data_IF_737106413800
#
_entry.id   IF_737106413800
#
_cell.length_a   1.000
_cell.length_b   1.000
_cell.length_c   1.000
_cell.angle_alpha   90.00
_cell.angle_beta   90.00
_cell.angle_gamma   90.00
#
_symmetry.space_group_name_H-M   'P 1'
#
loop_
_entity.id
_entity.type
_entity.pdbx_description
1 polymer ?
#
# COMPACT_ATOMS: atom_id res chain seq x y z
N UNK A 1 4.31 -27.13 -45.57
CA UNK A 1 5.12 -26.47 -44.95
C UNK A 1 5.88 -26.83 -43.60
N UNK A 2 7.05 -27.23 -43.72
CA UNK A 2 7.43 -27.47 -42.43
C UNK A 2 7.62 -26.35 -41.40
N UNK A 3 6.69 -26.03 -40.35
CA UNK A 3 6.80 -25.17 -39.66
C UNK A 3 7.81 -25.64 -38.56
N UNK A 4 9.41 -24.75 -38.76
CA UNK A 4 10.15 -24.54 -37.99
C UNK A 4 10.25 -23.65 -36.72
N UNK A 5 9.93 -24.69 -35.91
CA UNK A 5 9.81 -24.75 -34.25
C UNK A 5 10.54 -23.76 -33.80
N UNK A 6 11.01 -22.40 -33.48
CA UNK A 6 11.84 -22.04 -33.01
C UNK A 6 12.39 -21.82 -31.58
N UNK A 7 13.21 -22.79 -31.26
CA UNK A 7 13.58 -22.67 -29.81
C UNK A 7 14.46 -21.92 -28.99
N UNK A 8 14.94 -20.95 -30.21
CA UNK A 8 15.49 -19.69 -29.38
C UNK A 8 14.98 -18.40 -28.92
N UNK A 9 13.68 -18.88 -28.65
CA UNK A 9 12.91 -17.28 -28.20
C UNK A 9 13.40 -16.00 -28.62
N UNK A 10 14.38 -15.68 -29.58
CA UNK A 10 15.17 -14.82 -30.49
C UNK A 10 13.93 -13.59 -30.70
N UNK A 11 13.12 -14.13 -31.37
CA UNK A 11 11.69 -13.29 -31.57
C UNK A 11 11.24 -12.21 -30.85
N UNK A 12 10.77 -13.50 -29.57
CA UNK A 12 10.44 -12.90 -28.39
C UNK A 12 11.41 -11.83 -27.50
N UNK A 13 12.95 -12.02 -27.62
CA UNK A 13 13.98 -10.94 -26.75
C UNK A 13 14.09 -9.88 -27.78
N UNK A 14 14.05 -9.81 -29.42
CA UNK A 14 13.44 -8.87 -29.74
C UNK A 14 12.67 -7.93 -29.54
N UNK A 15 11.26 -8.28 -29.49
CA UNK A 15 9.99 -8.06 -29.53
C UNK A 15 10.23 -6.86 -27.90
N UNK A 16 10.85 -7.63 -27.06
CA UNK A 16 11.59 -6.66 -25.62
C UNK A 16 11.88 -5.82 -25.88
N UNK A 17 13.38 -5.92 -26.38
CA UNK A 17 13.83 -5.23 -26.67
C UNK A 17 13.31 -3.79 -27.95
N UNK A 18 12.73 -4.08 -28.41
CA UNK A 18 12.05 -2.70 -29.30
C UNK A 18 10.77 -2.48 -28.22
N UNK A 19 9.94 -3.13 -27.36
CA UNK A 19 9.50 -2.37 -26.36
C UNK A 19 9.98 -1.32 -25.35
N UNK A 20 11.18 -2.07 -25.27
CA UNK A 20 11.92 -1.46 -24.03
C UNK A 20 12.59 0.02 -24.70
N UNK A 21 12.75 -0.17 -25.40
CA UNK A 21 13.58 1.16 -26.31
C UNK A 21 12.37 2.14 -26.85
N UNK A 22 11.33 1.91 -27.55
CA UNK A 22 10.38 2.83 -27.57
C UNK A 22 9.63 3.16 -25.89
N UNK A 23 9.60 2.38 -25.16
CA UNK A 23 9.47 3.17 -24.10
C UNK A 23 10.41 4.51 -23.27
N UNK A 24 11.75 3.83 -23.24
CA UNK A 24 13.10 4.38 -22.79
C UNK A 24 13.22 6.17 -23.79
N UNK A 25 12.99 5.67 -25.25
CA UNK A 25 13.24 6.97 -26.08
C UNK A 25 11.95 8.00 -26.21
N UNK A 26 10.48 7.78 -25.63
CA UNK A 26 9.73 8.51 -25.65
C UNK A 26 10.14 9.66 -25.04
N UNK A 27 9.20 10.77 -24.93
CA UNK A 27 9.46 12.50 -24.28
C UNK A 27 8.36 11.80 -23.36
N UNK A 28 7.18 11.59 -23.72
CA UNK A 28 6.02 12.05 -23.14
C UNK A 28 5.16 10.48 -23.18
N UNK A 29 3.90 9.45 -22.27
CA UNK A 29 3.23 9.02 -22.49
C UNK A 29 2.43 8.61 -23.65
N UNK A 30 2.11 9.72 -24.18
CA UNK A 30 1.34 9.74 -25.17
C UNK A 30 1.99 9.23 -26.25
N UNK A 31 2.99 9.79 -26.74
CA UNK A 31 3.94 9.37 -27.27
C UNK A 31 4.30 8.01 -27.72
N UNK A 32 4.62 7.29 -26.24
CA UNK A 32 4.98 6.37 -26.36
C UNK A 32 4.10 5.27 -26.71
N UNK A 33 2.61 5.38 -26.23
CA UNK A 33 1.58 4.76 -26.69
C UNK A 33 1.37 4.57 -27.81
N UNK A 34 1.37 5.76 -28.44
CA UNK A 34 1.33 5.30 -30.06
C UNK A 34 2.07 5.43 -30.61
N UNK A 35 3.32 5.25 -30.14
CA UNK A 35 4.37 4.36 -31.02
C UNK A 35 4.18 2.77 -30.66
N UNK A 36 4.00 2.17 -29.55
CA UNK A 36 4.13 1.05 -28.82
C UNK A 36 2.28 0.07 -29.68
N UNK A 37 1.28 1.29 -30.17
CA UNK A 37 0.08 0.89 -30.88
C UNK A 37 0.75 0.51 -32.05
N UNK A 38 1.96 0.52 -32.93
CA UNK A 38 1.73 0.27 -34.45
C UNK A 38 2.76 -0.58 -34.04
N UNK A 39 3.42 -1.33 -32.91
CA UNK A 39 3.96 -2.34 -32.97
C UNK A 39 3.46 -3.21 -33.16
N UNK A 40 3.54 -4.28 -34.66
CA UNK A 40 2.43 -5.22 -34.76
C UNK A 40 2.55 -6.57 -33.96
N UNK A 41 1.72 -6.91 -32.88
CA UNK A 41 2.08 -7.89 -31.94
C UNK A 41 0.92 -9.18 -32.14
N UNK A 42 1.39 -10.22 -32.28
CA UNK A 42 0.95 -11.32 -32.57
C UNK A 42 -0.05 -11.63 -30.86
N UNK A 43 -1.49 -12.15 -31.74
CA UNK A 43 -1.76 -13.06 -30.49
C UNK A 43 -1.55 -13.69 -29.56
N UNK A 44 -1.14 -12.82 -27.58
CA UNK A 44 -0.94 -13.60 -26.69
C UNK A 44 0.73 -12.79 -26.91
N UNK A 45 1.12 -11.97 -27.43
CA UNK A 45 1.82 -11.18 -27.34
C UNK A 45 2.39 -9.77 -26.48
N UNK A 46 0.74 -9.27 -26.43
CA UNK A 46 0.00 -7.93 -25.44
C UNK A 46 0.53 -8.51 -23.90
N UNK A 47 0.49 -9.68 -23.58
CA UNK A 47 1.42 -9.78 -22.33
C UNK A 47 2.62 -9.23 -21.75
N UNK A 48 3.31 -9.67 -23.05
CA UNK A 48 4.93 -8.92 -22.52
C UNK A 48 5.02 -7.89 -22.77
N UNK A 49 4.30 -6.87 -23.40
CA UNK A 49 3.97 -4.96 -23.52
C UNK A 49 3.39 -4.69 -21.84
N UNK A 50 2.58 -5.72 -21.07
CA UNK A 50 2.53 -5.22 -20.15
C UNK A 50 3.52 -5.80 -18.77
N UNK A 51 4.34 -6.89 -19.20
CA UNK A 51 5.09 -7.20 -18.73
C UNK A 51 6.13 -5.94 -18.69
N UNK A 52 6.79 -5.92 -19.96
CA UNK A 52 8.03 -5.11 -20.13
C UNK A 52 7.96 -3.82 -19.22
N UNK A 53 6.52 -3.03 -19.93
CA UNK A 53 6.15 -1.86 -19.14
C UNK A 53 6.50 -1.69 -17.62
N UNK A 54 6.04 -3.05 -16.90
CA UNK A 54 6.06 -3.12 -15.23
C UNK A 54 7.17 -3.12 -15.18
N UNK A 55 8.36 -3.71 -15.74
CA UNK A 55 9.97 -4.25 -15.44
C UNK A 55 10.48 -2.49 -15.26
N UNK A 56 10.07 -1.97 -16.59
CA UNK A 56 10.61 -0.54 -16.69
C UNK A 56 10.41 0.19 -15.90
N UNK A 57 9.40 0.12 -15.48
CA UNK A 57 8.85 0.89 -14.01
C UNK A 57 9.13 0.39 -12.86
N UNK A 58 9.17 -0.48 -12.42
CA UNK A 58 10.27 -1.16 -11.23
C UNK A 58 11.80 -1.03 -11.27
N UNK A 59 12.20 -0.82 -12.07
CA UNK A 59 14.11 -0.73 -12.34
C UNK A 59 14.00 0.74 -11.87
N UNK A 60 13.22 1.79 -12.02
CA UNK A 60 13.01 3.51 -11.83
C UNK A 60 13.87 3.60 -10.50
N UNK A 61 14.76 4.95 -10.43
CA UNK A 61 15.25 5.14 -9.25
C UNK A 61 14.14 5.75 -8.04
N UNK A 62 13.03 6.45 -8.78
CA UNK A 62 11.89 7.37 -8.72
C UNK A 62 10.87 6.34 -9.48
N UNK A 63 9.76 6.70 -8.51
CA UNK A 63 8.35 6.41 -9.87
C UNK A 63 7.68 7.61 -10.37
N UNK A 64 7.83 6.88 -11.46
CA UNK A 64 7.50 8.49 -12.41
C UNK A 64 5.78 7.70 -12.97
N UNK A 65 4.87 9.33 -12.80
CA UNK A 65 4.06 9.07 -13.57
C UNK A 65 3.89 8.50 -14.81
N UNK A 66 4.70 8.56 -15.29
CA UNK A 66 4.33 8.43 -16.87
C UNK A 66 3.68 6.74 -17.01
N UNK A 67 4.42 5.93 -16.65
CA UNK A 67 4.08 4.35 -16.69
C UNK A 67 2.80 3.94 -16.25
N UNK A 68 2.13 4.90 -14.91
CA UNK A 68 0.89 4.48 -14.76
C UNK A 68 -0.02 4.92 -15.79
N UNK A 69 0.12 6.63 -15.99
CA UNK A 69 0.00 7.09 -17.65
C UNK A 69 -0.17 6.09 -18.78
N UNK A 70 0.54 5.30 -18.84
CA UNK A 70 0.68 4.34 -20.10
C UNK A 70 -0.07 3.41 -19.78
N UNK A 71 0.04 2.69 -18.78
CA UNK A 71 -0.77 1.50 -18.13
C UNK A 71 -2.08 2.14 -18.56
N UNK A 72 -2.81 2.93 -17.95
CA UNK A 72 -4.27 3.22 -17.71
C UNK A 72 -4.82 3.43 -19.23
N UNK A 73 -3.54 4.22 -19.93
CA UNK A 73 -3.57 4.17 -21.70
C UNK A 73 -4.11 3.18 -22.10
N UNK A 74 -3.38 2.17 -21.98
CA UNK A 74 -3.57 0.42 -22.42
C UNK A 74 -4.77 0.19 -22.19
N UNK A 75 -4.85 0.02 -21.23
CA UNK A 75 -6.56 -0.63 -20.25
C UNK A 75 -7.45 0.01 -20.53
N UNK A 76 -7.76 1.26 -21.14
CA UNK A 76 -8.72 1.71 -21.73
C UNK A 76 -8.83 1.46 -22.86
N UNK A 77 -7.88 1.23 -23.78
CA UNK A 77 -8.01 0.99 -25.10
C UNK A 77 -8.58 -0.58 -25.82
N UNK A 78 -8.39 -1.50 -24.83
CA UNK A 78 -8.58 -2.47 -24.94
C UNK A 78 -8.34 -3.79 -23.68
N UNK A 79 -10.05 -4.37 -23.33
CA UNK A 79 -9.56 -5.22 -21.82
C UNK A 79 -8.58 -6.10 -21.67
N UNK A 80 -8.45 -6.90 -23.22
CA UNK A 80 -6.89 -7.41 -23.16
C UNK A 80 -5.81 -7.11 -22.21
N UNK A 81 -5.48 -6.20 -22.77
CA UNK A 81 -4.33 -4.92 -21.39
C UNK A 81 -4.92 -5.00 -20.03
N UNK A 82 -6.27 -4.73 -19.69
CA UNK A 82 -6.74 -4.96 -18.06
C UNK A 82 -6.32 -5.69 -17.76
N UNK A 83 -6.71 -7.33 -18.45
CA UNK A 83 -6.80 -9.29 -17.92
C UNK A 83 -5.46 -8.80 -17.92
N UNK A 84 -3.99 -8.43 -18.64
CA UNK A 84 -2.90 -8.82 -18.55
C UNK A 84 -2.28 -8.03 -17.76
N UNK A 85 -2.83 -6.63 -17.34
CA UNK A 85 -2.50 -6.62 -15.89
C UNK A 85 -2.65 -6.62 -14.59
N UNK A 86 -4.06 -7.79 -14.53
CA UNK A 86 -4.59 -8.60 -13.41
C UNK A 86 -3.57 -9.48 -13.30
N UNK A 87 -3.10 -10.58 -14.57
CA UNK A 87 -2.30 -11.09 -14.06
C UNK A 87 -0.80 -10.52 -13.30
N UNK A 88 -0.63 -9.44 -14.51
CA UNK A 88 0.53 -8.70 -13.88
C UNK A 88 0.60 -8.97 -11.93
N UNK A 89 -0.36 -8.12 -12.14
CA UNK A 89 -0.64 -7.82 -10.21
C UNK A 89 -0.30 -9.27 -8.97
N UNK A 90 -1.33 -10.28 -9.68
CA UNK A 90 -1.21 -11.95 -8.97
C UNK A 90 0.41 -12.18 -9.31
N UNK A 91 0.79 -12.02 -10.74
CA UNK A 91 2.38 -13.00 -10.29
C UNK A 91 3.39 -12.07 -9.65
N UNK A 92 3.02 -10.08 -9.70
CA UNK A 92 4.16 -9.72 -8.82
C UNK A 92 3.90 -9.52 -7.46
N UNK A 93 2.62 -9.80 -7.00
CA UNK A 93 2.14 -9.95 -5.46
C UNK A 93 2.79 -11.57 -4.60
N UNK A 94 2.71 -12.91 -5.33
CA UNK A 94 2.73 -13.69 -5.30
C UNK A 94 4.56 -13.84 -5.31
N UNK A 95 5.32 -13.35 -6.13
CA UNK A 95 6.85 -12.79 -5.84
C UNK A 95 7.67 -11.66 -4.62
N UNK A 96 6.52 -11.19 -4.24
CA UNK A 96 6.82 -10.16 -3.38
C UNK A 96 7.95 -9.91 -2.70
N UNK A 97 8.14 -10.98 -2.09
CA UNK A 97 9.16 -11.59 -0.97
C UNK A 97 10.36 -11.15 -1.61
N UNK A 98 11.14 -11.54 -3.20
CA UNK A 98 11.91 -11.46 -3.82
C UNK A 98 12.12 -9.89 -4.27
N UNK A 99 11.28 -9.02 -4.22
CA UNK A 99 11.14 -7.61 -4.49
C UNK A 99 12.06 -6.90 -3.55
N UNK A 100 13.15 -5.97 -4.13
CA UNK A 100 13.92 -5.30 -3.06
C UNK A 100 13.11 -3.20 -3.11
N UNK A 101 13.12 -3.10 -2.10
CA UNK A 101 12.37 -2.32 -1.62
C UNK A 101 11.98 -1.08 -2.49
N UNK A 102 13.15 -0.49 -3.53
CA UNK A 102 12.76 0.39 -4.51
C UNK A 102 11.82 -0.39 -5.43
N UNK A 103 12.21 -1.31 -5.50
CA UNK A 103 10.84 -1.97 -6.76
C UNK A 103 9.49 -2.11 -6.11
N UNK A 104 9.32 -3.02 -5.28
CA UNK A 104 8.02 -2.58 -4.44
C UNK A 104 7.12 -1.62 -4.28
N UNK A 105 7.81 -0.02 -4.09
CA UNK A 105 7.67 1.42 -4.38
C UNK A 105 7.17 1.29 -5.70
N UNK A 106 7.95 1.07 -6.65
CA UNK A 106 7.18 1.98 -7.64
C UNK A 106 6.05 1.08 -8.41
N UNK A 107 6.44 -0.70 -8.35
CA UNK A 107 5.14 -1.34 -8.61
C UNK A 107 4.10 -0.99 -7.89
N UNK A 108 3.77 -0.45 -5.92
CA UNK A 108 2.67 -0.75 -5.63
C UNK A 108 2.39 1.12 -6.19
N UNK A 109 3.46 1.91 -6.76
CA UNK A 109 2.60 2.92 -6.85
C UNK A 109 1.76 3.49 -8.22
N UNK A 110 2.24 2.47 -9.29
CA UNK A 110 2.19 2.03 -10.29
C UNK A 110 0.57 1.44 -10.65
N UNK A 111 0.32 0.49 -9.65
CA UNK A 111 -1.05 -0.35 -9.20
C UNK A 111 -2.01 0.68 -8.96
N UNK A 112 -1.24 1.45 -7.86
CA UNK A 112 -2.56 2.50 -7.20
C UNK A 112 -2.68 3.57 -8.00
N UNK A 113 -1.95 3.51 -8.72
CA UNK A 113 -2.61 4.52 -10.30
C UNK A 113 -3.62 3.91 -10.98
N UNK A 114 -3.23 2.63 -11.50
CA UNK A 114 -4.60 1.82 -12.49
C UNK A 114 -5.61 1.56 -11.37
N UNK A 115 -5.35 1.24 -10.32
CA UNK A 115 -6.56 1.18 -9.13
C UNK A 115 -7.68 2.40 -9.03
N UNK A 116 -7.08 3.89 -8.79
CA UNK A 116 -7.28 4.63 -8.75
C UNK A 116 -7.86 5.56 -9.55
N UNK A 117 -7.85 5.26 -11.05
CA UNK A 117 -8.00 5.91 -11.83
C UNK A 117 -9.56 4.39 -12.77
N UNK A 118 -9.52 3.74 -12.33
CA UNK A 118 -10.65 2.46 -12.81
C UNK A 118 -9.89 2.05 -13.88
N UNK A 119 -8.47 1.80 -14.18
CA UNK A 119 -8.52 1.38 -15.38
C UNK A 119 -8.02 -0.08 -14.97
N UNK A 120 -7.83 -0.36 -13.67
CA UNK A 120 -7.71 -1.89 -13.01
C UNK A 120 -9.02 -1.80 -12.36
N UNK A 121 -9.93 -3.20 -12.31
CA UNK A 121 -10.84 -3.33 -11.13
C UNK A 121 -10.43 -3.96 -10.35
N UNK A 122 -11.19 -3.37 -9.06
CA UNK A 122 -10.67 -3.43 -7.47
C UNK A 122 -10.96 -4.96 -6.89
N UNK A 123 -11.26 -5.52 -7.67
CA UNK A 123 -11.53 -7.12 -6.97
C UNK A 123 -9.90 -8.07 -7.10
N UNK A 124 -9.10 -7.24 -7.86
CA UNK A 124 -7.22 -7.83 -7.64
C UNK A 124 -6.74 -7.65 -5.88
N UNK A 125 -7.10 -6.72 -5.67
CA UNK A 125 -7.29 -6.50 -4.05
C UNK A 125 -7.37 -8.05 -3.13
N UNK A 126 -8.10 -9.11 -4.19
CA UNK A 126 -8.68 -10.17 -2.86
C UNK A 126 -7.30 -11.13 -3.18
N UNK A 127 -6.73 -11.11 -3.84
CA UNK A 127 -4.92 -11.56 -3.52
C UNK A 127 -4.14 -11.10 -2.41
N UNK A 128 -4.49 -10.32 -1.49
CA UNK A 128 -3.79 -9.92 -0.77
C UNK A 128 -4.83 -10.22 0.92
N UNK A 129 -3.61 -11.18 1.32
CA UNK A 129 -4.34 -11.65 2.53
C UNK A 129 -3.44 -10.57 3.77
N UNK A 130 -3.80 -9.54 4.37
CA UNK A 130 -3.26 -9.14 6.01
C UNK A 130 -3.49 -9.68 6.92
N UNK A 131 -3.36 -10.87 7.24
CA UNK A 131 -3.36 -11.42 8.47
C UNK A 131 -1.80 -11.28 8.81
N UNK A 132 -1.45 -11.91 10.17
CA UNK A 132 -0.27 -11.83 10.81
C UNK A 132 0.91 -13.13 10.57
N UNK A 133 0.36 -14.09 9.76
CA UNK A 133 0.91 -15.55 9.66
C UNK A 133 1.13 -15.09 8.18
N UNK A 134 0.25 -14.75 7.03
CA UNK A 134 0.46 -14.99 5.59
C UNK A 134 0.89 -13.59 5.23
N UNK A 135 1.66 -12.55 6.11
CA UNK A 135 2.28 -12.02 5.61
C UNK A 135 3.71 -11.53 6.38
N UNK A 136 4.23 -11.24 4.91
CA UNK A 136 6.16 -10.90 4.97
C UNK A 136 6.26 -9.35 5.33
N UNK A 137 7.00 -9.10 5.99
CA UNK A 137 7.59 -7.64 5.73
C UNK A 137 7.77 -7.07 4.36
N UNK A 138 8.05 -7.59 2.97
CA UNK A 138 7.80 -6.74 2.39
C UNK A 138 6.17 -6.80 1.76
N UNK A 139 5.51 -7.85 1.96
CA UNK A 139 3.97 -7.60 1.55
C UNK A 139 3.43 -6.44 2.30
N UNK A 140 3.96 -6.27 3.63
CA UNK A 140 3.55 -5.00 4.49
C UNK A 140 4.15 -3.50 3.89
N UNK A 141 5.28 -3.72 3.50
CA UNK A 141 5.91 -2.30 2.75
C UNK A 141 4.72 -1.99 1.31
N UNK A 142 4.63 -3.33 0.53
CA UNK A 142 3.68 -3.09 -0.42
C UNK A 142 2.45 -2.25 -0.40
N UNK A 143 1.68 -3.13 0.23
CA UNK A 143 0.46 -2.80 1.14
C UNK A 143 -0.08 -1.43 1.70
N UNK A 144 1.28 -1.16 2.63
CA UNK A 144 1.10 0.33 2.91
C UNK A 144 1.41 1.10 2.04
N UNK A 145 2.23 1.05 0.95
CA UNK A 145 2.96 2.03 0.00
C UNK A 145 1.47 2.27 -0.97
N UNK A 146 0.72 1.08 -1.47
CA UNK A 146 -0.35 1.01 -2.01
C UNK A 146 -1.66 1.39 -1.97
N UNK A 147 -1.83 1.67 -0.46
CA UNK A 147 -2.93 2.55 -0.15
C UNK A 147 -2.95 3.40 0.61
N UNK A 148 -1.41 4.11 0.64
CA UNK A 148 -1.35 5.34 1.12
C UNK A 148 -1.34 6.19 -0.46
N UNK A 149 -0.74 5.64 -1.68
CA UNK A 149 -0.94 6.53 -3.23
C UNK A 149 -2.30 6.69 -3.34
N UNK A 150 -3.17 5.44 -2.59
CA UNK A 150 -4.44 5.30 -3.13
C UNK A 150 -5.26 6.26 -2.65
N UNK A 151 -4.84 6.94 -1.01
CA UNK A 151 -5.69 7.69 -0.20
C UNK A 151 -5.06 9.17 -0.69
N UNK A 152 -4.17 9.13 -1.25
CA UNK A 152 -3.51 10.41 -1.89
C UNK A 152 -4.01 10.95 -3.15
N UNK A 153 -4.24 9.86 -4.09
CA UNK A 153 -5.11 10.00 -5.46
C UNK A 153 -6.78 9.99 -5.12
N UNK A 154 -7.43 10.02 -4.33
CA UNK A 154 -8.88 9.42 -4.39
C UNK A 154 -9.07 10.39 -2.90
N UNK A 155 -8.04 10.36 -2.00
CA UNK A 155 -8.62 11.04 -0.71
C UNK A 155 -9.33 9.64 -0.28
N UNK A 156 -8.71 10.40 1.70
CA UNK A 156 -9.65 9.30 2.30
C UNK A 156 -11.25 8.61 2.56
N UNK A 157 -11.73 9.86 1.83
CA UNK A 157 -13.26 9.51 2.02
C UNK A 157 -14.31 9.07 0.86
N UNK A 158 -13.57 8.90 -0.22
CA UNK A 158 -13.99 8.42 -1.17
C UNK A 158 -13.57 7.27 -1.45
N UNK A 159 -12.16 6.63 -0.59
CA UNK A 159 -11.61 5.21 -0.50
C UNK A 159 -12.17 4.57 0.32
N UNK A 160 -12.76 4.93 1.44
CA UNK A 160 -13.74 4.51 2.30
C UNK A 160 -15.08 4.03 1.70
N UNK A 161 -16.11 5.11 1.23
CA UNK A 161 -16.96 4.68 0.39
C UNK A 161 -16.74 3.57 -1.03
N UNK A 162 -15.17 3.14 -1.25
CA UNK A 162 -14.95 2.26 -2.53
C UNK A 162 -14.90 0.97 -1.63
N UNK A 163 -14.01 1.13 -0.64
CA UNK A 163 -13.86 0.03 0.30
C UNK A 163 -15.02 -0.65 1.08
N UNK A 164 -15.75 0.29 0.80
CA UNK A 164 -17.26 -0.24 1.74
C UNK A 164 -18.52 -0.97 0.67
N UNK A 165 -18.47 -0.28 -0.39
CA UNK A 165 -18.96 -1.25 -1.87
C UNK A 165 -19.91 -2.84 -1.16
N UNK A 166 -20.91 -2.89 -0.97
CA UNK A 166 -21.39 -4.37 -0.89
C UNK A 166 -20.85 -5.16 -1.83
N UNK A 167 -20.80 -4.74 -2.86
CA UNK A 167 -20.72 -5.32 -4.55
C UNK A 167 -19.01 -6.36 -4.41
N UNK A 168 -18.16 -5.38 -3.76
CA UNK A 168 -16.88 -6.08 -3.68
C UNK A 168 -16.38 -6.50 -2.49
N UNK A 169 -17.44 -6.40 -1.33
CA UNK A 169 -17.21 -6.84 0.11
C UNK A 169 -16.45 -8.06 0.44
N UNK A 170 -16.54 -9.01 -1.02
CA UNK A 170 -15.75 -10.49 -0.73
C UNK A 170 -14.54 -10.07 -0.84
N UNK A 171 -14.21 -9.65 -2.03
CA UNK A 171 -12.69 -9.05 -2.81
C UNK A 171 -12.16 -8.45 -1.62
N UNK A 172 -12.42 -7.51 -0.27
CA UNK A 172 -11.79 -6.77 0.71
C UNK A 172 -11.49 -7.80 1.55
N UNK A 173 -12.74 -8.84 2.02
CA UNK A 173 -13.01 -9.58 3.43
C UNK A 173 -11.30 -10.44 3.68
N UNK A 174 -10.05 -10.66 2.99
CA UNK A 174 -9.05 -11.23 3.13
C UNK A 174 -7.91 -9.50 3.66
N UNK A 175 -8.86 -8.76 3.27
CA UNK A 175 -7.88 -7.59 4.42
C UNK A 175 -8.07 -6.65 5.13
N UNK A 176 -9.74 -6.99 5.43
CA UNK A 176 -10.65 -6.81 6.55
C UNK A 176 -11.18 -7.73 7.12
N UNK A 177 -10.40 -8.81 7.91
CA UNK A 177 -10.99 -9.80 8.44
C UNK A 177 -11.76 -9.80 9.07
N UNK A 178 -13.22 -10.23 9.45
CA UNK A 178 -14.09 -10.34 10.25
C UNK A 178 -14.16 -12.24 11.33
N UNK A 179 -13.14 -12.60 10.27
CA UNK A 179 -13.40 -14.14 10.67
C UNK A 179 -13.03 -14.29 12.30
N UNK A 180 -11.63 -13.94 12.60
CA UNK A 180 -10.68 -13.94 13.89
C UNK A 180 -10.64 -12.58 14.49
N UNK A 181 -10.81 -12.52 15.43
CA UNK A 181 -10.69 -10.97 16.42
C UNK A 181 -9.15 -10.39 16.29
N UNK A 182 -8.31 -11.23 16.41
CA UNK A 182 -6.98 -11.33 16.16
C UNK A 182 -6.47 -10.83 14.82
N UNK A 183 -6.95 -11.18 13.91
CA UNK A 183 -6.74 -10.97 12.72
C UNK A 183 -7.29 -9.32 12.48
N UNK A 184 -8.58 -8.95 12.60
CA UNK A 184 -9.81 -8.12 12.72
C UNK A 184 -8.78 -6.98 13.50
N UNK A 185 -7.78 -7.10 14.76
CA UNK A 185 -6.89 -6.50 15.64
C UNK A 185 -5.94 -5.83 14.41
N UNK A 186 -5.27 -6.65 14.01
CA UNK A 186 -3.99 -6.98 13.08
C UNK A 186 -4.19 -6.25 12.13
N UNK A 187 -5.42 -6.32 11.60
CA UNK A 187 -5.71 -5.09 10.46
C UNK A 187 -6.17 -3.68 10.77
N UNK A 188 -6.72 -3.67 11.80
CA UNK A 188 -6.88 -1.99 12.38
C UNK A 188 -5.43 -1.70 12.72
N UNK A 189 -4.59 -2.15 13.29
CA UNK A 189 -3.42 -1.85 13.77
C UNK A 189 -2.46 -1.51 13.03
N UNK A 190 -2.71 -2.08 11.91
CA UNK A 190 -1.92 -1.91 10.37
C UNK A 190 -2.31 -0.65 10.20
N UNK A 191 -3.26 -0.80 9.86
CA UNK A 191 -3.80 0.55 8.90
C UNK A 191 -3.60 2.00 9.74
N UNK A 192 -3.77 2.14 11.28
CA UNK A 192 -3.95 2.84 11.83
C UNK A 192 -2.34 3.32 11.82
N UNK A 193 -1.19 2.21 11.88
CA UNK A 193 0.33 2.66 11.99
C UNK A 193 0.92 3.33 10.61
N UNK A 194 0.19 3.00 9.37
CA UNK A 194 0.27 3.85 8.53
C UNK A 194 -0.22 5.01 7.88
N UNK A 195 -1.24 5.38 8.64
CA UNK A 195 -2.19 6.64 9.07
C UNK A 195 -3.14 6.67 8.21
N UNK A 196 -3.65 5.50 7.64
CA UNK A 196 -5.53 5.21 7.56
C UNK A 196 -6.32 4.47 7.92
N UNK A 197 -6.09 5.18 9.61
CA UNK A 197 -6.90 4.44 10.32
C UNK A 197 -8.97 4.86 9.95
N UNK A 198 -9.08 5.61 9.22
CA UNK A 198 -10.66 6.35 8.76
C UNK A 198 -11.01 4.88 8.02
N UNK A 199 -9.89 4.23 7.41
CA UNK A 199 -10.95 2.76 6.36
C UNK A 199 -11.05 1.68 7.71
N UNK A 200 -10.96 2.20 8.45
CA UNK A 200 -11.10 0.74 9.80
C UNK A 200 -12.52 0.88 10.46
N UNK A 201 -12.95 1.65 10.19
CA UNK A 201 -14.02 2.45 11.25
C UNK A 201 -15.08 1.09 10.95
N UNK A 202 -15.53 0.59 9.86
CA UNK A 202 -16.83 -0.63 10.37
C UNK A 202 -16.00 -1.99 11.00
N UNK A 203 -14.94 -2.33 10.83
CA UNK A 203 -14.30 -3.17 11.52
C UNK A 203 -13.79 -3.34 12.98
N UNK A 204 -13.83 -1.88 13.27
CA UNK A 204 -14.01 -1.15 14.97
C UNK A 204 -15.20 -1.45 15.40
N UNK A 205 -16.25 -0.98 14.54
CA UNK A 205 -17.52 -1.20 15.04
C UNK A 205 -17.97 -2.60 15.08
N UNK A 206 -17.52 -3.44 14.04
CA UNK A 206 -17.61 -5.05 14.12
C UNK A 206 -16.98 -5.45 15.79
N UNK A 207 -15.87 -4.97 16.17
CA UNK A 207 -15.04 -5.82 17.47
C UNK A 207 -15.48 -5.25 18.63
N UNK A 208 -16.05 -3.92 18.70
CA UNK A 208 -17.61 -3.29 19.81
C UNK A 208 -18.32 -4.25 19.86
N UNK A 209 -18.75 -4.65 18.91
CA UNK A 209 -20.23 -5.13 18.88
C UNK A 209 -19.94 -6.87 18.87
N UNK A 210 -18.80 -7.50 18.71
CA UNK A 210 -18.76 -8.93 18.76
C UNK A 210 -18.87 -9.43 20.71
N UNK A 211 -18.49 -8.60 21.38
CA UNK A 211 -18.72 -9.75 22.88
C UNK A 211 -20.26 -9.41 22.98
N UNK A 212 -21.35 -8.53 22.17
CA UNK A 212 -22.81 -8.48 22.06
C UNK A 212 -23.22 -9.51 21.50
N UNK A 213 -22.64 -9.91 20.38
CA UNK A 213 -23.19 -11.28 19.50
C UNK A 213 -22.98 -12.19 20.44
N UNK A 214 -22.00 -12.35 21.12
CA UNK A 214 -21.11 -13.75 21.23
C UNK A 214 -22.12 -14.09 23.06
N UNK A 215 -22.69 -12.84 23.40
CA UNK A 215 -23.90 -13.17 24.26
C UNK A 215 -25.38 -13.78 23.74
N UNK A 216 -25.29 -13.57 22.39
CA UNK A 216 -26.92 -13.29 21.72
C UNK A 216 -26.57 -14.58 20.78
N UNK A 217 -25.93 -15.40 20.93
CA UNK A 217 -25.65 -16.82 20.19
C UNK A 217 -26.45 -17.46 21.45
N UNK A 218 -27.77 -18.38 21.19
CA UNK A 218 -28.58 -19.42 22.10
C UNK A 218 -27.60 -20.39 21.99
N UNK A 219 -26.55 -20.82 22.75
CA UNK A 219 -25.98 -22.12 23.28
C UNK A 219 -27.23 -22.82 22.78
N UNK A 220 -26.33 -23.51 21.41
CA UNK A 220 -27.05 -24.81 20.87
C UNK A 220 -26.34 -26.02 20.35
N UNK A 221 -25.67 -26.81 21.32
CA UNK A 221 -26.30 -28.41 21.47
C UNK A 221 -25.54 -29.24 22.68
N UNK A 222 -25.76 -30.39 23.36
CA UNK A 222 -26.21 -30.44 24.94
C UNK A 222 -25.22 -31.55 25.39
N UNK A 223 -25.47 -31.57 26.40
CA UNK A 223 -24.83 -32.33 27.82
C UNK A 223 -23.14 -32.93 27.33
N UNK A 224 -22.36 -32.57 28.41
CA UNK A 224 -21.67 -33.51 29.34
C UNK A 224 -21.25 -33.19 30.44
N UNK A 225 -22.03 -33.46 31.52
CA UNK A 225 -21.54 -33.02 32.87
C UNK A 225 -20.40 -33.00 33.34
N UNK A 226 -20.52 -31.53 33.90
CA UNK A 226 -19.28 -32.01 35.01
C UNK A 226 -19.25 -30.72 35.84
N UNK A 227 -19.41 -30.89 37.33
CA UNK A 227 -19.45 -29.43 38.29
C UNK A 227 -18.44 -28.49 38.36
N UNK A 228 -18.95 -27.88 39.20
CA UNK A 228 -17.50 -26.67 39.35
C UNK A 228 -18.50 -25.20 40.02
N UNK A 229 -18.37 -25.27 41.17
CA UNK A 229 -19.20 -24.30 41.72
C UNK A 229 -18.96 -23.16 41.90
N UNK A 230 -19.83 -22.07 41.60
CA UNK A 230 -20.15 -20.45 42.02
C UNK A 230 -19.35 -20.31 43.35
N UNK A 231 -18.32 -19.45 43.10
CA UNK A 231 -17.79 -18.17 44.09
C UNK A 231 -18.06 -16.96 43.68
N UNK A 232 -19.07 -15.92 43.91
CA UNK A 232 -19.10 -14.56 44.05
C UNK A 232 -18.70 -14.31 45.61
N UNK A 233 -18.01 -13.65 45.72
CA UNK A 233 -17.51 -13.64 47.30
C UNK A 233 -17.30 -11.79 47.20
N UNK A 234 -18.30 -10.86 47.08
CA UNK A 234 -18.29 -9.61 47.68
C UNK A 234 -18.04 -9.17 49.47
N UNK A 235 -16.68 -9.05 49.14
CA UNK A 235 -16.20 -7.92 50.25
C UNK A 235 -15.48 -7.44 50.66
N UNK A 236 -15.89 -6.10 51.68
CA UNK A 236 -15.78 -4.93 51.83
C UNK A 236 -14.69 -4.59 53.02
N UNK A 237 -13.81 -3.69 53.36
CA UNK A 237 -13.58 -2.69 54.06
C UNK A 237 -11.93 -2.64 54.49
N UNK A 238 -11.72 -1.42 54.40
CA UNK A 238 -10.37 -1.35 55.39
C UNK A 238 -9.86 0.32 55.21
N UNK A 239 -10.55 0.91 55.14
CA UNK A 239 -10.06 2.07 56.22
C UNK A 239 -8.77 2.83 56.35
N UNK A 240 -8.99 4.16 55.00
CA UNK A 240 -8.73 5.39 55.70
C UNK A 240 -7.33 6.17 56.38
N UNK A 241 -6.65 6.48 55.37
CA UNK A 241 -5.92 8.42 56.45
C UNK A 241 -6.11 8.69 55.51
N UNK A 242 -6.45 10.69 56.34
CA UNK A 242 -6.77 11.26 55.39
C UNK A 242 -5.38 12.67 55.83
N UNK A 243 -4.88 12.54 54.57
CA UNK A 243 -4.33 14.04 54.82
C UNK A 243 -4.55 14.90 53.60
N UNK A 244 -5.19 15.90 53.77
CA UNK A 244 -6.19 17.21 52.88
C UNK A 244 -5.00 18.16 52.81
N UNK A 245 -4.21 18.44 51.71
CA UNK A 245 -4.41 19.88 51.85
C UNK A 245 -3.25 20.55 50.53
N UNK A 246 -3.25 21.65 49.51
CA UNK A 246 -4.63 22.25 49.00
C UNK A 246 -4.30 22.73 47.86
N UNK A 247 -5.58 23.11 46.59
CA UNK A 247 -4.92 23.94 45.59
C UNK A 247 -5.49 23.41 44.15
N UNK A 248 -6.72 23.92 44.02
CA UNK A 248 -7.88 23.85 42.80
C UNK A 248 -7.01 25.16 42.13
N UNK A 249 -7.69 25.06 40.97
CA UNK A 249 -7.86 24.52 39.74
C UNK A 249 -6.98 25.38 38.71
N UNK A 250 -7.01 24.85 37.40
CA UNK A 250 -6.69 25.84 35.95
C UNK A 250 -7.17 24.85 35.09
N UNK A 251 -7.77 24.82 34.26
CA UNK A 251 -8.93 24.37 33.16
C UNK A 251 -7.65 24.63 31.76
N UNK A 252 -7.85 23.84 31.12
CA UNK A 252 -7.37 23.74 29.33
C UNK A 252 -7.39 25.30 28.61
N UNK A 253 -5.95 25.28 28.33
CA UNK A 253 -6.62 25.33 26.56
C UNK A 253 -5.30 25.12 25.39
N UNK A 254 -5.28 24.85 24.45
CA UNK A 254 -4.85 25.15 23.28
C UNK A 254 -3.24 25.75 23.07
N UNK A 255 -2.40 25.57 22.52
CA UNK A 255 -1.73 25.91 21.34
C UNK A 255 -0.17 25.63 20.42
N UNK A 256 -0.62 25.70 19.68
CA UNK A 256 0.39 25.19 18.56
C UNK A 256 2.12 25.67 19.03
N UNK A 257 3.23 24.85 18.39
CA UNK A 257 4.15 25.71 17.37
C UNK A 257 4.14 24.78 16.02
N UNK A 258 4.00 25.85 15.18
CA UNK A 258 4.89 25.61 13.48
C UNK A 258 6.00 26.31 13.87
N UNK A 259 7.22 25.78 13.47
CA UNK A 259 8.39 26.17 12.68
C UNK A 259 9.56 26.14 13.82
N UNK A 260 10.40 25.45 13.73
CA UNK A 260 11.90 25.90 14.18
C UNK A 260 12.91 24.80 13.35
N UNK A 261 12.78 24.03 12.16
CA UNK A 261 13.91 23.65 11.63
C UNK A 261 14.87 24.12 10.66
N UNK A 262 14.21 25.27 10.06
CA UNK A 262 15.35 26.34 9.35
C UNK A 262 16.40 26.92 10.30
N UNK A 263 16.21 26.89 11.64
CA UNK A 263 17.55 27.95 12.23
C UNK A 263 18.62 26.98 12.47
N UNK A 264 18.67 25.18 12.53
CA UNK A 264 20.06 24.44 12.29
C UNK A 264 20.81 24.93 10.93
N UNK A 265 20.13 25.34 9.80
CA UNK A 265 20.83 24.99 8.39
C UNK A 265 21.32 26.21 8.22
N UNK A 266 20.76 27.62 8.92
CA UNK A 266 21.58 28.77 8.65
C UNK A 266 22.84 29.05 9.29
N UNK A 267 22.72 28.30 10.59
CA UNK A 267 24.40 27.98 11.55
C UNK A 267 25.23 27.13 10.55
N UNK A 268 25.15 26.18 10.14
CA UNK A 268 25.59 25.16 9.89
C UNK A 268 26.43 25.71 8.00
N UNK A 269 26.13 26.66 7.81
CA UNK A 269 26.31 27.53 6.08
C UNK A 269 27.19 28.40 6.58
N UNK A 270 27.00 29.05 7.78
CA UNK A 270 27.87 30.44 7.94
C UNK A 270 29.33 29.59 8.58
N UNK A 271 29.46 28.34 9.10
CA UNK A 271 30.62 28.12 9.27
C UNK A 271 31.85 27.46 7.94
N UNK A 272 31.01 26.69 6.87
CA UNK A 272 31.75 26.28 5.89
C UNK A 272 31.85 27.86 4.96
N UNK A 273 31.03 28.87 5.35
CA UNK A 273 31.73 30.16 4.29
C UNK A 273 33.24 30.60 4.87
N UNK A 274 33.43 31.03 5.81
CA UNK A 274 34.83 31.24 6.50
C UNK A 274 35.67 30.11 6.23
N UNK A 275 35.63 29.00 5.84
CA UNK A 275 36.82 27.91 5.55
C UNK A 275 37.12 28.51 4.44
N UNK A 276 36.59 28.26 3.36
CA UNK A 276 37.19 28.08 2.28
C UNK A 276 37.79 29.68 1.70
N UNK A 277 37.48 30.93 3.09
CA UNK A 277 37.42 32.18 2.52
C UNK A 277 39.20 32.30 2.86
N UNK A 278 39.72 31.53 3.86
CA UNK A 278 41.38 31.55 4.62
C UNK A 278 41.76 30.20 3.40
N UNK A 279 41.28 29.49 3.17
CA UNK A 279 42.41 28.72 2.07
C UNK A 279 42.11 29.40 0.70
N UNK A 280 41.53 30.08 -0.05
CA UNK A 280 41.64 31.47 -0.55
C UNK A 280 42.92 32.18 -0.40
N UNK A 281 42.95 33.11 0.94
CA UNK A 281 43.81 33.79 0.87
C UNK A 281 45.49 33.32 0.96
N UNK A 282 45.71 31.72 1.60
CA UNK A 282 47.16 31.13 1.29
C UNK A 282 47.09 30.89 0.23
N UNK A 283 46.70 30.17 -0.88
CA UNK A 283 47.06 30.28 -2.32
C UNK A 283 47.64 31.23 -2.96
N UNK A 284 47.26 32.36 -2.69
CA UNK A 284 47.54 33.73 -3.03
C UNK A 284 48.88 34.55 -2.36
N UNK A 285 49.89 33.62 -2.04
CA UNK A 285 51.00 34.55 -1.43
C UNK A 285 51.84 33.87 -1.47
N UNK A 286 51.56 32.40 -2.25
CA UNK A 286 52.88 31.79 -2.71
C UNK A 286 53.24 31.72 -4.09
#
# INVERSE_FOLDING_TARGET
MMKIKDETETNLVNLRRTIYLTIMSSVDFEEAGHKLLKIKLEPGQEMELCIMLLECCSQERTYLRYYGLLGQRFCMINKVYQENFEKCFVQQYSMIHRLETNKLRNVAKFFAHLLGTDALPWHVLAYIRLTEEDTTSSSRIFIKILFQELSEHLGIRTLNERLSDPAMQESFESIFPRDNPKNARFSINFFTSIGLGGITENLREYLKNMPRLILQQPESLPDSESEGESDEESGSSGSSDSDSDSGSPESESESDPSSSEEDERARKRSRRHRRDERQRKRSRQS
#
